data_IF_771580626250
#
_entry.id   IF_771580626250
#
_cell.length_a   1.000
_cell.length_b   1.000
_cell.length_c   1.000
_cell.angle_alpha   90.00
_cell.angle_beta   90.00
_cell.angle_gamma   90.00
#
_symmetry.space_group_name_H-M   'P 1'
#
loop_
_entity.id
_entity.type
_entity.pdbx_description
1 polymer ?
#
# COMPACT_ATOMS: atom_id res chain seq x y z
N UNK A 1 -61.54 -4.86 -22.49
CA UNK A 1 -61.06 -5.41 -21.46
C UNK A 1 -60.26 -6.81 -22.20
N UNK A 2 -58.41 -6.90 -21.84
CA UNK A 2 -57.54 -7.07 -20.70
C UNK A 2 -56.71 -6.25 -20.72
N UNK A 3 -56.05 -6.37 -19.01
CA UNK A 3 -54.81 -6.40 -18.60
C UNK A 3 -53.95 -4.86 -18.77
N UNK A 4 -54.00 -4.49 -17.78
CA UNK A 4 -52.73 -3.44 -17.34
C UNK A 4 -51.44 -4.70 -16.89
N UNK A 5 -50.90 -4.59 -17.26
CA UNK A 5 -49.45 -5.16 -16.46
C UNK A 5 -48.81 -4.30 -15.78
N UNK A 6 -49.19 -3.78 -14.34
CA UNK A 6 -48.36 -2.88 -13.81
C UNK A 6 -46.51 -3.46 -13.65
N UNK A 7 -45.57 -2.95 -14.05
CA UNK A 7 -44.68 -3.43 -13.47
C UNK A 7 -43.89 -2.26 -12.29
N UNK A 8 -43.48 -3.16 -11.23
CA UNK A 8 -43.41 -2.80 -10.12
C UNK A 8 -41.78 -2.71 -10.39
N UNK A 9 -41.07 -1.71 -10.04
CA UNK A 9 -39.63 -0.98 -10.18
C UNK A 9 -38.97 -1.24 -8.43
N UNK A 10 -38.78 -2.02 -8.71
CA UNK A 10 -38.43 -2.36 -6.89
C UNK A 10 -36.87 -1.38 -7.05
N UNK A 11 -36.67 -0.32 -6.66
CA UNK A 11 -35.96 0.75 -6.49
C UNK A 11 -34.88 0.09 -5.55
N UNK A 12 -33.87 -0.96 -5.56
CA UNK A 12 -33.31 -1.28 -4.61
C UNK A 12 -31.75 -0.47 -4.07
N UNK A 13 -32.39 -0.04 -3.34
CA UNK A 13 -31.94 1.41 -2.05
C UNK A 13 -29.96 0.99 -2.21
N UNK A 14 -28.98 1.21 -2.66
CA UNK A 14 -27.93 0.87 -1.97
C UNK A 14 -27.32 1.67 -1.00
N UNK A 15 -28.28 0.96 0.32
CA UNK A 15 -27.22 1.85 1.88
C UNK A 15 -25.93 1.46 1.52
N UNK A 16 -24.92 2.62 1.05
CA UNK A 16 -23.57 2.28 1.20
C UNK A 16 -23.40 2.92 3.07
N UNK A 17 -22.62 1.80 3.61
CA UNK A 17 -22.43 1.91 4.52
C UNK A 17 -21.21 3.15 5.18
N UNK A 18 -21.31 3.86 4.93
CA UNK A 18 -20.09 5.34 5.75
C UNK A 18 -20.08 4.59 6.80
N UNK A 19 -18.80 4.05 6.78
CA UNK A 19 -17.79 3.88 8.39
C UNK A 19 -17.74 5.22 9.11
N UNK A 20 -18.64 5.59 9.79
CA UNK A 20 -18.64 7.03 10.42
C UNK A 20 -17.22 6.44 11.22
N UNK A 21 -16.19 7.77 11.18
CA UNK A 21 -15.17 7.39 12.01
C UNK A 21 -15.32 7.41 13.28
N UNK A 22 -15.32 6.96 14.41
CA UNK A 22 -15.77 7.11 15.91
C UNK A 22 -14.77 8.50 16.37
N UNK A 23 -15.07 9.79 16.28
CA UNK A 23 -14.61 10.61 17.00
C UNK A 23 -14.28 10.20 18.46
N UNK A 24 -12.47 10.19 18.50
CA UNK A 24 -11.57 9.63 19.81
C UNK A 24 -12.88 10.53 21.04
N UNK A 25 -12.76 9.76 21.99
CA UNK A 25 -13.36 9.97 23.16
C UNK A 25 -12.64 11.51 23.68
N UNK A 26 -13.60 12.36 23.71
CA UNK A 26 -13.72 13.59 23.91
C UNK A 26 -12.98 13.73 25.27
N UNK A 27 -13.00 12.57 26.28
CA UNK A 27 -12.13 12.18 27.77
C UNK A 27 -10.79 11.90 27.02
N UNK A 28 -11.14 11.16 26.48
CA UNK A 28 -9.47 10.76 26.09
C UNK A 28 -8.66 11.45 25.56
N UNK A 29 -9.05 12.45 24.77
CA UNK A 29 -8.58 13.36 24.09
C UNK A 29 -7.95 14.60 24.99
N UNK A 30 -8.83 14.73 25.76
CA UNK A 30 -8.55 15.98 26.93
C UNK A 30 -6.97 15.60 28.06
N UNK A 31 -7.47 13.81 28.01
CA UNK A 31 -6.36 13.12 29.26
C UNK A 31 -4.89 12.83 28.57
N UNK A 32 -5.12 13.59 26.68
CA UNK A 32 -3.84 13.12 26.07
C UNK A 32 -3.31 14.31 26.28
N UNK A 33 -3.89 15.54 26.28
CA UNK A 33 -3.55 16.74 26.00
C UNK A 33 -2.43 16.84 27.64
N UNK A 34 -3.25 16.70 28.53
CA UNK A 34 -2.70 16.59 29.71
C UNK A 34 -1.43 16.13 30.13
N UNK A 35 -1.41 14.32 29.14
CA UNK A 35 -0.11 13.56 29.41
C UNK A 35 0.91 13.64 28.43
N UNK A 36 0.73 14.26 27.13
CA UNK A 36 1.30 14.31 26.38
C UNK A 36 1.82 15.46 25.62
N UNK A 37 1.64 16.70 26.05
CA UNK A 37 1.78 17.74 25.37
C UNK A 37 2.35 18.52 26.48
N UNK A 38 2.44 18.16 27.70
CA UNK A 38 3.47 18.78 28.52
C UNK A 38 4.78 18.35 28.33
N UNK A 39 5.35 17.54 27.50
CA UNK A 39 6.44 16.83 27.61
C UNK A 39 6.77 17.03 25.85
N UNK A 40 5.72 17.46 24.49
CA UNK A 40 5.90 17.22 23.52
C UNK A 40 4.99 19.07 23.02
N UNK A 41 5.89 19.76 23.63
CA UNK A 41 5.52 21.20 23.45
C UNK A 41 6.89 22.19 22.69
N UNK A 42 6.25 23.19 22.66
CA UNK A 42 7.56 23.87 22.10
C UNK A 42 8.82 24.43 23.02
N UNK A 43 8.43 24.06 24.31
CA UNK A 43 9.39 24.44 25.23
C UNK A 43 10.50 22.70 25.74
N UNK A 44 9.72 22.19 26.04
CA UNK A 44 10.33 20.78 26.49
C UNK A 44 10.96 19.72 24.97
N UNK A 45 9.96 19.58 24.26
CA UNK A 45 10.49 19.35 22.72
C UNK A 45 11.01 17.73 22.99
N UNK A 46 10.17 16.81 24.09
CA UNK A 46 11.31 15.89 24.47
C UNK A 46 11.23 14.74 23.16
N UNK A 47 12.71 14.54 22.54
CA UNK A 47 12.71 13.71 21.47
C UNK A 47 12.82 14.11 20.28
N UNK A 48 12.65 15.71 20.30
CA UNK A 48 12.29 16.04 18.91
C UNK A 48 11.18 16.42 18.64
N UNK A 49 10.25 16.04 19.41
CA UNK A 49 9.20 15.73 18.92
C UNK A 49 7.96 16.75 19.38
N UNK A 50 7.08 17.18 18.26
CA UNK A 50 6.28 18.36 18.89
C UNK A 50 4.63 18.35 18.69
N UNK A 51 3.89 18.02 19.63
CA UNK A 51 2.88 17.39 19.21
C UNK A 51 1.35 18.45 19.25
N UNK A 52 2.06 19.39 19.66
CA UNK A 52 0.81 20.68 20.00
C UNK A 52 0.40 21.26 18.65
N UNK A 53 1.86 21.20 17.55
CA UNK A 53 1.31 21.53 16.20
C UNK A 53 0.98 20.60 15.48
N UNK A 54 1.04 19.31 15.45
CA UNK A 54 0.93 18.19 15.10
C UNK A 54 -0.43 17.97 14.75
N UNK A 55 -1.11 17.98 13.15
CA UNK A 55 -2.56 17.54 12.41
C UNK A 55 -2.53 16.58 12.77
N UNK A 56 -3.30 16.16 13.18
CA UNK A 56 -4.13 14.62 13.33
C UNK A 56 -3.90 13.81 12.07
N UNK A 57 -4.03 12.23 11.70
CA UNK A 57 -3.93 11.59 10.96
C UNK A 57 -4.66 11.99 9.92
N UNK A 58 -6.03 11.72 10.27
CA UNK A 58 -7.23 11.90 9.59
C UNK A 58 -6.85 13.41 8.90
N UNK A 59 -6.57 14.51 9.19
CA UNK A 59 -6.72 16.14 8.70
C UNK A 59 -5.02 16.07 7.16
N UNK A 60 -4.54 15.28 7.74
CA UNK A 60 -3.29 15.39 6.91
C UNK A 60 -1.94 13.95 7.21
N UNK A 61 -2.67 13.49 5.91
CA UNK A 61 -1.45 12.21 5.44
C UNK A 61 -0.45 11.85 5.57
N UNK A 62 0.09 13.38 5.53
CA UNK A 62 2.27 13.53 6.02
C UNK A 62 2.29 13.54 7.16
N UNK A 63 1.49 13.10 8.32
CA UNK A 63 1.61 12.86 9.94
C UNK A 63 1.76 11.72 10.38
N UNK A 64 1.14 11.03 9.39
CA UNK A 64 0.91 9.48 9.58
C UNK A 64 2.13 8.61 10.03
N UNK A 65 3.41 8.94 9.51
CA UNK A 65 4.93 8.01 9.76
C UNK A 65 5.00 8.70 11.55
N UNK A 66 4.89 10.25 11.57
CA UNK A 66 4.80 10.41 13.29
C UNK A 66 3.95 10.07 13.84
N UNK A 67 2.73 9.50 13.71
CA UNK A 67 1.34 8.91 14.34
C UNK A 67 1.81 7.89 14.84
N UNK A 68 2.18 6.88 13.76
CA UNK A 68 2.57 5.84 13.73
C UNK A 68 3.81 5.44 15.00
N UNK A 69 4.77 6.46 15.11
CA UNK A 69 5.84 6.07 15.98
C UNK A 69 5.34 6.38 17.01
N UNK A 70 4.52 7.24 17.40
CA UNK A 70 3.69 7.37 18.80
C UNK A 70 2.75 6.29 19.09
N UNK A 71 2.30 5.86 18.03
CA UNK A 71 1.41 4.78 18.60
C UNK A 71 2.26 3.26 18.94
N UNK A 72 3.36 3.33 18.43
CA UNK A 72 4.80 2.15 18.41
C UNK A 72 5.21 2.72 20.10
N UNK A 73 5.61 3.91 20.27
CA UNK A 73 6.27 4.30 21.84
C UNK A 73 4.70 3.91 22.82
N UNK A 74 4.22 4.35 22.58
CA UNK A 74 2.94 4.21 23.31
C UNK A 74 2.77 2.44 24.15
N UNK A 75 2.64 1.60 22.85
CA UNK A 75 2.20 0.46 23.06
C UNK A 75 3.59 0.03 23.14
N UNK A 76 4.74 0.37 23.39
CA UNK A 76 6.27 -0.12 24.23
C UNK A 76 5.93 0.21 25.76
N UNK A 77 5.43 1.02 25.91
CA UNK A 77 5.06 1.74 27.36
C UNK A 77 6.45 2.77 27.25
N UNK A 78 6.81 3.12 26.06
CA UNK A 78 7.95 3.92 26.28
C UNK A 78 7.37 5.83 26.49
N UNK A 79 6.15 5.36 26.10
CA UNK A 79 5.34 7.04 26.72
C UNK A 79 4.00 6.47 26.75
N UNK A 80 3.42 7.64 27.61
CA UNK A 80 3.96 8.74 28.38
C UNK A 80 4.95 8.17 29.94
N UNK A 81 6.07 8.40 30.09
CA UNK A 81 6.47 8.68 31.34
C UNK A 81 6.23 7.74 32.62
N UNK A 82 6.63 6.80 33.30
CA UNK A 82 6.09 5.92 34.54
C UNK A 82 5.32 7.03 35.64
N UNK A 83 3.66 6.96 35.69
CA UNK A 83 3.35 7.40 36.50
C UNK A 83 2.53 8.49 35.51
N UNK A 84 2.60 8.95 34.48
CA UNK A 84 2.01 10.58 33.97
C UNK A 84 0.22 9.70 33.45
N UNK A 85 0.34 8.46 33.06
CA UNK A 85 -0.77 7.91 32.72
C UNK A 85 -0.85 6.33 33.02
N UNK A 86 -1.72 6.06 33.05
CA UNK A 86 -2.38 4.70 33.92
C UNK A 86 -2.14 3.82 32.47
N UNK A 87 -1.95 2.57 32.57
CA UNK A 87 -1.65 1.48 31.67
C UNK A 87 -2.74 1.34 30.83
N UNK A 88 -4.29 1.32 31.35
CA UNK A 88 -5.25 0.78 30.60
C UNK A 88 -5.70 2.13 29.70
N UNK A 89 -5.60 3.60 30.40
CA UNK A 89 -5.96 4.68 29.26
C UNK A 89 -4.43 4.82 28.50
N UNK A 90 -3.51 4.45 28.48
CA UNK A 90 -2.58 4.09 27.56
C UNK A 90 -2.95 3.17 26.59
N UNK A 91 -3.23 2.06 26.90
CA UNK A 91 -3.40 0.83 25.55
C UNK A 91 -4.93 1.05 25.40
N UNK A 92 -5.80 1.96 25.82
CA UNK A 92 -7.00 2.11 25.26
C UNK A 92 -6.61 3.44 23.81
N UNK A 93 -5.73 4.19 24.50
CA UNK A 93 -5.43 5.16 23.70
C UNK A 93 -4.49 4.83 22.18
N UNK A 94 -3.40 4.29 22.17
CA UNK A 94 -2.90 2.72 21.15
C UNK A 94 -4.38 2.15 20.30
N UNK A 95 -5.08 1.63 21.23
CA UNK A 95 -6.20 1.18 20.18
C UNK A 95 -6.89 2.12 19.53
N UNK A 96 -7.47 3.09 19.85
CA UNK A 96 -7.80 4.50 19.30
C UNK A 96 -7.14 4.80 18.20
N UNK A 97 -5.99 5.08 18.15
CA UNK A 97 -4.78 5.53 17.31
C UNK A 97 -4.63 4.79 16.21
N UNK A 98 -4.73 3.43 16.60
CA UNK A 98 -4.29 2.02 15.38
C UNK A 98 -5.84 2.09 14.53
N UNK A 99 -7.06 2.44 15.34
CA UNK A 99 -8.26 2.46 14.52
C UNK A 99 -7.86 4.07 13.28
N UNK A 100 -7.56 5.10 13.74
CA UNK A 100 -7.07 5.73 13.11
C UNK A 100 -6.43 5.69 11.77
N UNK A 101 -4.96 5.78 12.14
CA UNK A 101 -3.62 5.07 11.49
C UNK A 101 -4.19 4.19 10.52
N UNK A 102 -4.99 2.95 10.63
CA UNK A 102 -5.67 2.29 9.86
C UNK A 102 -6.54 2.26 8.61
N UNK A 103 -7.74 3.28 9.24
CA UNK A 103 -8.64 3.80 8.39
C UNK A 103 -7.74 4.88 7.45
N UNK A 104 -6.78 5.76 8.01
CA UNK A 104 -5.94 7.01 7.32
C UNK A 104 -5.21 6.21 5.91
N UNK A 105 -4.79 5.17 6.62
CA UNK A 105 -4.07 3.76 5.40
C UNK A 105 -4.59 3.66 4.45
N UNK A 106 -5.62 2.53 4.68
CA UNK A 106 -6.99 2.66 3.92
C UNK A 106 -6.70 3.70 3.00
N UNK A 107 -7.44 4.88 3.26
CA UNK A 107 -7.57 5.97 2.18
C UNK A 107 -6.45 6.31 1.76
N UNK A 108 -5.46 6.02 2.15
CA UNK A 108 -3.95 6.49 0.84
C UNK A 108 -4.00 5.31 0.20
N UNK A 109 -4.28 3.98 0.48
CA UNK A 109 -3.84 2.83 -0.54
C UNK A 109 -5.05 2.88 -1.62
N UNK A 110 -5.81 3.32 -1.01
CA UNK A 110 -7.39 3.83 -1.92
C UNK A 110 -7.29 4.88 -3.28
N UNK A 111 -6.28 5.96 -2.79
CA UNK A 111 -6.56 7.02 -3.83
C UNK A 111 -5.28 6.59 -4.45
N UNK A 112 -3.72 6.28 -3.85
CA UNK A 112 -2.69 6.41 -4.81
C UNK A 112 -1.83 4.41 -4.65
N UNK A 113 -2.83 3.62 -4.11
CA UNK A 113 -2.24 2.14 -4.55
C UNK A 113 -1.72 1.83 -3.13
N UNK A 114 -1.29 0.60 -2.91
CA UNK A 114 -0.61 0.03 -1.93
C UNK A 114 0.31 0.02 -1.77
N UNK A 115 1.12 0.32 -3.08
CA UNK A 115 2.66 0.16 -3.19
C UNK A 115 2.81 0.77 -4.83
N UNK A 116 4.06 1.67 -4.84
CA UNK A 116 4.32 1.98 -6.14
C UNK A 116 4.74 0.73 -7.38
N UNK A 117 3.96 0.89 -8.35
CA UNK A 117 4.11 0.04 -9.47
C UNK A 117 5.42 -0.59 -9.43
N UNK A 118 5.76 -1.86 -9.79
CA UNK A 118 7.30 -2.28 -10.06
C UNK A 118 6.98 -3.71 -11.01
N UNK A 119 7.41 -3.29 -11.93
CA UNK A 119 7.40 -4.62 -13.57
C UNK A 119 8.86 -5.80 -12.64
N UNK A 120 8.93 -6.85 -13.81
CA UNK A 120 10.00 -7.49 -13.36
C UNK A 120 11.25 -7.39 -13.91
N UNK A 121 12.26 -7.26 -12.94
CA UNK A 121 13.46 -6.90 -14.09
C UNK A 121 13.82 -8.09 -14.69
N UNK A 122 14.98 -7.94 -16.05
CA UNK A 122 15.32 -8.66 -16.93
C UNK A 122 15.55 -10.17 -16.74
N UNK A 123 16.29 -10.56 -15.11
CA UNK A 123 16.40 -11.62 -15.45
C UNK A 123 14.90 -12.64 -14.75
N UNK A 124 14.37 -11.34 -13.62
CA UNK A 124 12.92 -12.12 -13.17
C UNK A 124 11.96 -12.27 -14.78
N UNK A 125 11.95 -11.16 -15.04
CA UNK A 125 11.44 -11.78 -16.89
C UNK A 125 11.89 -13.07 -17.73
N UNK A 126 12.59 -13.20 -17.55
CA UNK A 126 13.52 -14.44 -17.99
C UNK A 126 12.69 -15.32 -17.60
N UNK A 127 12.73 -15.29 -16.44
CA UNK A 127 13.06 -16.65 -15.17
C UNK A 127 11.80 -16.83 -15.41
N UNK A 128 10.42 -16.29 -15.39
CA UNK A 128 8.95 -16.05 -15.26
C UNK A 128 8.65 -16.89 -17.26
N UNK A 129 9.26 -16.79 -17.97
CA UNK A 129 8.78 -16.96 -19.30
C UNK A 129 9.50 -18.62 -18.89
N UNK A 130 10.82 -19.12 -19.19
CA UNK A 130 11.54 -20.29 -18.48
C UNK A 130 10.63 -20.92 -17.63
N UNK A 131 9.21 -20.17 -16.93
CA UNK A 131 8.68 -21.33 -15.99
C UNK A 131 7.48 -21.64 -16.87
N UNK A 132 7.25 -20.24 -17.31
CA UNK A 132 6.03 -20.72 -18.19
C UNK A 132 5.51 -21.48 -19.52
N UNK A 133 7.16 -21.57 -19.99
CA UNK A 133 6.90 -22.21 -21.39
C UNK A 133 7.61 -23.51 -21.38
N UNK A 134 7.87 -24.11 -19.73
CA UNK A 134 8.70 -25.04 -19.68
C UNK A 134 9.79 -25.09 -20.20
N UNK A 135 11.20 -24.06 -20.36
CA UNK A 135 12.42 -24.08 -21.57
C UNK A 135 13.19 -23.43 -20.25
N UNK A 136 13.58 -24.34 -19.69
CA UNK A 136 15.01 -23.68 -18.77
C UNK A 136 16.20 -23.39 -19.42
N UNK A 137 16.65 -23.72 -20.48
CA UNK A 137 17.60 -23.50 -21.33
C UNK A 137 17.41 -21.83 -22.10
N UNK A 138 15.78 -20.92 -22.08
CA UNK A 138 15.51 -20.16 -22.96
C UNK A 138 16.71 -19.07 -21.99
N UNK A 139 17.33 -18.10 -22.98
CA UNK A 139 18.24 -16.97 -22.95
C UNK A 139 17.44 -16.20 -24.05
N UNK A 140 17.03 -15.06 -22.98
CA UNK A 140 16.08 -13.74 -23.29
C UNK A 140 16.35 -12.20 -22.63
N UNK A 141 17.01 -12.49 -21.85
CA UNK A 141 17.36 -11.09 -20.65
C UNK A 141 17.99 -10.05 -21.79
N UNK A 142 18.79 -10.30 -21.98
CA UNK A 142 19.77 -9.23 -23.07
C UNK A 142 19.58 -8.54 -24.13
N UNK A 143 17.68 -9.25 -24.26
CA UNK A 143 16.82 -8.46 -25.24
C UNK A 143 16.28 -6.94 -25.10
N UNK A 144 16.06 -7.49 -23.09
CA UNK A 144 15.82 -6.22 -22.53
C UNK A 144 16.82 -5.39 -21.92
N UNK A 145 16.90 -3.77 -21.94
CA UNK A 145 17.82 -3.21 -21.49
C UNK A 145 18.03 -3.65 -20.07
N UNK A 146 19.51 -3.02 -19.81
CA UNK A 146 19.23 -3.34 -18.21
C UNK A 146 18.74 -2.74 -17.56
N UNK A 147 18.24 -3.31 -16.34
CA UNK A 147 17.76 -2.68 -15.35
C UNK A 147 18.46 -1.67 -14.29
N UNK A 148 18.17 -0.55 -13.88
CA UNK A 148 18.80 0.63 -12.99
C UNK A 148 19.22 0.15 -11.95
N UNK A 149 19.68 0.54 -11.35
CA UNK A 149 20.16 0.26 -10.01
C UNK A 149 19.53 1.57 -8.76
N UNK A 150 19.04 0.78 -7.80
CA UNK A 150 19.00 2.10 -6.75
C UNK A 150 19.43 1.25 -5.30
N UNK A 151 20.22 2.03 -4.69
CA UNK A 151 20.95 1.31 -3.57
C UNK A 151 20.95 -0.08 -3.45
N UNK A 152 21.98 -0.18 -4.86
CA UNK A 152 22.64 -1.64 -5.16
C UNK A 152 21.92 -2.63 -5.47
N UNK A 153 20.41 -2.83 -5.76
CA UNK A 153 19.52 -3.44 -6.19
C UNK A 153 19.14 -3.05 -7.41
N UNK A 154 18.50 -4.21 -8.48
CA UNK A 154 17.74 -4.11 -9.48
C UNK A 154 16.08 -4.19 -9.58
N UNK A 155 15.74 -4.56 -8.29
CA UNK A 155 14.08 -4.94 -7.99
C UNK A 155 13.19 -3.59 -7.01
N UNK A 156 14.39 -2.34 -7.27
CA UNK A 156 13.55 -1.09 -6.73
C UNK A 156 12.34 -0.78 -7.41
N UNK A 157 11.39 -1.28 -7.21
CA UNK A 157 10.21 -0.34 -7.78
C UNK A 157 10.03 0.95 -8.18
N UNK A 158 10.49 1.54 -7.19
CA UNK A 158 10.52 3.30 -8.06
C UNK A 158 11.92 4.11 -8.66
N UNK A 159 12.76 2.95 -9.07
CA UNK A 159 13.70 2.75 -10.50
C UNK A 159 13.34 2.10 -11.47
N UNK A 160 12.26 1.12 -11.18
CA UNK A 160 12.20 0.61 -12.52
C UNK A 160 10.39 1.11 -13.34
N UNK A 161 11.21 2.05 -13.79
CA UNK A 161 10.24 2.96 -14.83
C UNK A 161 9.90 2.55 -16.03
N UNK A 162 9.02 2.12 -16.65
CA UNK A 162 8.82 1.43 -17.83
C UNK A 162 8.44 2.67 -19.05
N UNK A 163 8.86 2.35 -19.98
CA UNK A 163 9.40 3.49 -21.09
C UNK A 163 8.93 2.60 -22.29
N UNK A 164 8.49 2.78 -23.33
CA UNK A 164 8.39 2.78 -24.60
C UNK A 164 9.29 1.64 -25.26
N UNK A 165 10.21 2.20 -24.71
CA UNK A 165 11.09 1.18 -25.13
C UNK A 165 11.52 -0.35 -24.61
N UNK A 166 10.87 -0.05 -23.43
CA UNK A 166 11.18 -1.06 -22.50
C UNK A 166 9.81 -2.19 -22.62
N UNK A 167 9.01 -1.36 -23.25
CA UNK A 167 7.51 -2.20 -23.47
C UNK A 167 7.88 -2.92 -24.95
N UNK A 168 8.34 -2.23 -25.88
CA UNK A 168 8.69 -2.62 -27.25
C UNK A 168 9.66 -4.06 -27.30
N UNK A 169 11.00 -3.93 -26.39
CA UNK A 169 11.44 -5.35 -25.91
C UNK A 169 10.93 -6.49 -25.32
N UNK A 170 9.94 -5.86 -24.55
CA UNK A 170 9.50 -6.89 -23.81
C UNK A 170 8.21 -7.58 -24.79
N UNK A 171 8.04 -7.08 -25.74
CA UNK A 171 6.97 -7.83 -26.83
C UNK A 171 7.99 -7.92 -27.51
N UNK A 172 9.27 -7.80 -28.15
CA UNK A 172 10.19 -8.78 -28.58
C UNK A 172 10.90 -9.85 -28.35
N UNK A 173 11.24 -9.81 -26.74
CA UNK A 173 11.49 -10.57 -25.79
C UNK A 173 10.46 -12.10 -26.03
N UNK A 174 9.77 -11.38 -25.62
CA UNK A 174 8.06 -12.65 -25.91
C UNK A 174 8.01 -13.95 -26.74
N UNK A 175 7.98 -12.69 -28.22
CA UNK A 175 7.85 -13.37 -29.29
C UNK A 175 8.77 -14.17 -29.44
N UNK A 176 10.36 -14.09 -29.93
CA UNK A 176 11.83 -15.12 -29.62
C UNK A 176 11.39 -16.13 -28.39
N UNK A 177 10.53 -15.92 -27.46
CA UNK A 177 10.54 -16.98 -26.30
C UNK A 177 9.08 -17.72 -26.60
N UNK A 178 8.18 -17.71 -27.32
CA UNK A 178 6.84 -17.83 -28.29
C UNK A 178 7.64 -18.99 -29.22
N UNK A 179 8.46 -18.32 -30.13
CA UNK A 179 9.01 -18.87 -31.17
C UNK A 179 9.85 -19.98 -31.19
N UNK A 180 10.86 -20.00 -29.65
CA UNK A 180 11.41 -21.22 -29.50
C UNK A 180 10.24 -22.32 -29.01
N UNK A 181 9.43 -21.65 -28.00
CA UNK A 181 7.93 -22.73 -27.22
C UNK A 181 7.99 -23.39 -28.87
N UNK A 182 7.39 -23.31 -29.53
CA UNK A 182 6.85 -23.29 -30.87
C UNK A 182 7.78 -24.48 -31.65
N UNK A 183 9.19 -24.37 -31.70
CA UNK A 183 10.19 -25.27 -32.49
C UNK A 183 10.07 -26.38 -31.40
N UNK A 184 9.54 -26.64 -30.17
CA UNK A 184 10.02 -27.66 -29.53
C UNK A 184 8.76 -28.50 -29.56
N UNK A 185 7.44 -28.38 -30.57
CA UNK A 185 6.97 -29.44 -30.94
C UNK A 185 6.49 -29.60 -32.43
N UNK A 186 5.88 -30.42 -33.16
CA UNK A 186 5.65 -30.62 -34.37
C UNK A 186 5.09 -29.61 -35.10
N UNK A 187 4.68 -29.17 -35.88
CA UNK A 187 4.36 -28.21 -36.65
C UNK A 187 2.85 -28.42 -36.81
N UNK A 188 1.27 -28.50 -36.31
CA UNK A 188 0.43 -29.20 -36.88
C UNK A 188 -0.06 -28.88 -38.16
N UNK A 189 -0.97 -30.21 -38.11
CA UNK A 189 -0.92 -30.47 -39.81
C UNK A 189 -1.84 -29.20 -40.19
N UNK A 190 -1.87 -28.63 -41.31
CA UNK A 190 -2.44 -27.75 -41.72
C UNK A 190 -3.66 -28.01 -42.63
N UNK A 191 -4.71 -28.20 -41.98
CA UNK A 191 -6.04 -28.14 -42.79
C UNK A 191 -6.35 -27.05 -44.06
N UNK A 192 -5.70 -27.67 -45.23
CA UNK A 192 -6.50 -27.23 -46.31
C UNK A 192 -7.91 -27.85 -46.71
#
# INVERSE_FOLDING_TARGET
MPSACLRLVAALSLMGAAAAATAPDPALAKRLESSCVECHDADTRKGGLRLDTLAPVERDPSTLATWTLVHDRVAAGEMPPKKKLAASDASAFAASLATALTAADGQRQRQGGRTVYRRLNRVEYENTLRDLLAIPALEIKDILPADPLAGGFDDVASAQELSYVQIARYLEAADAALDAAMALRPQPESRV
#
